data_IF_940649666747
#
_entry.id   IF_940649666747
#
_cell.length_a   1.000
_cell.length_b   1.000
_cell.length_c   1.000
_cell.angle_alpha   90.00
_cell.angle_beta   90.00
_cell.angle_gamma   90.00
#
_symmetry.space_group_name_H-M   'P 1'
#
loop_
_entity.id
_entity.type
_entity.pdbx_description
1 polymer ?
#
# COMPACT_ATOMS: atom_id res chain seq x y z
N UNK A 1 0.73 20.84 2.28
CA UNK A 1 0.08 21.41 3.46
C UNK A 1 -1.67 21.48 3.11
N UNK A 2 -1.93 21.98 1.81
CA UNK A 2 -3.24 22.24 1.25
C UNK A 2 -4.33 20.76 2.01
N UNK A 3 -3.96 19.58 1.65
CA UNK A 3 -4.74 18.79 1.26
C UNK A 3 -4.52 18.20 2.97
N UNK A 4 -3.74 18.29 3.86
CA UNK A 4 -3.71 17.99 5.62
C UNK A 4 -5.36 19.29 6.15
N UNK A 5 -4.90 20.35 5.49
CA UNK A 5 -5.94 21.19 6.05
C UNK A 5 -6.98 21.23 5.51
N UNK A 6 -7.29 21.07 3.99
CA UNK A 6 -8.80 20.28 3.74
C UNK A 6 -9.38 19.21 4.23
N UNK A 7 -8.21 18.21 5.01
CA UNK A 7 -8.96 17.22 5.67
C UNK A 7 -9.45 17.40 6.95
N UNK A 8 -8.93 18.36 7.66
CA UNK A 8 -8.62 18.60 8.99
C UNK A 8 -10.50 18.89 9.33
N UNK A 9 -11.46 19.53 8.44
CA UNK A 9 -13.08 19.61 8.63
C UNK A 9 -13.45 18.53 9.02
N UNK A 10 -13.41 17.07 8.40
CA UNK A 10 -14.16 16.01 8.20
C UNK A 10 -12.87 14.96 8.92
N UNK A 11 -11.61 15.36 9.58
CA UNK A 11 -11.38 14.12 10.48
C UNK A 11 -12.01 13.59 11.20
N UNK A 12 -13.60 13.97 12.17
CA UNK A 12 -14.01 13.80 12.86
C UNK A 12 -15.17 13.24 12.45
N UNK A 13 -15.50 12.71 11.33
CA UNK A 13 -16.70 12.24 10.40
C UNK A 13 -16.34 10.89 9.95
N UNK A 14 -15.14 10.61 10.09
CA UNK A 14 -14.44 9.22 9.50
C UNK A 14 -13.96 8.38 9.97
N UNK A 15 -14.10 7.14 10.66
CA UNK A 15 -13.00 6.45 11.98
C UNK A 15 -12.00 6.45 10.52
N UNK A 16 -11.84 5.90 9.00
CA UNK A 16 -10.95 6.27 8.43
C UNK A 16 -10.75 6.60 6.54
N UNK A 17 -9.77 7.51 6.55
CA UNK A 17 -9.79 7.77 5.24
C UNK A 17 -8.63 7.44 4.39
N UNK A 18 -8.47 6.90 3.10
CA UNK A 18 -8.09 6.32 2.59
C UNK A 18 -7.62 7.35 1.11
N UNK A 19 -6.00 7.52 1.13
CA UNK A 19 -5.91 8.68 0.21
C UNK A 19 -5.11 7.57 -0.99
N UNK A 20 -5.98 7.44 -2.17
CA UNK A 20 -4.87 6.76 -3.16
C UNK A 20 -4.21 7.77 -4.04
N UNK A 21 -2.85 7.44 -4.41
CA UNK A 21 -1.68 8.35 -5.00
C UNK A 21 -1.61 7.80 -6.27
N UNK A 22 -1.16 8.71 -6.90
CA UNK A 22 -0.53 8.83 -8.29
C UNK A 22 0.62 7.90 -8.77
N UNK A 23 0.74 7.06 -9.41
CA UNK A 23 2.01 6.15 -9.50
C UNK A 23 3.56 6.94 -9.59
N UNK A 24 3.03 8.42 -9.37
CA UNK A 24 4.53 8.84 -9.28
C UNK A 24 4.94 9.74 -8.85
N UNK A 25 6.41 9.72 -7.71
CA UNK A 25 6.84 10.15 -6.53
C UNK A 25 6.75 12.25 -6.84
N UNK A 26 5.72 12.54 -7.05
CA UNK A 26 5.58 13.84 -7.60
C UNK A 26 4.94 14.74 -6.45
N UNK A 27 4.35 15.68 -6.68
CA UNK A 27 3.80 16.76 -5.44
C UNK A 27 3.04 16.25 -4.76
N UNK A 28 1.70 15.44 -5.66
CA UNK A 28 0.61 15.21 -4.95
C UNK A 28 0.58 13.88 -4.37
N UNK A 29 1.82 12.73 -4.63
CA UNK A 29 2.20 11.93 -3.95
C UNK A 29 2.72 12.37 -2.57
N UNK A 30 3.61 13.51 -2.31
CA UNK A 30 4.30 14.41 -1.45
C UNK A 30 3.09 14.52 -0.52
N UNK A 31 2.05 15.66 -0.77
CA UNK A 31 1.13 15.88 -0.24
C UNK A 31 0.63 15.61 0.45
N UNK A 32 0.42 14.11 0.12
CA UNK A 32 -0.84 12.77 0.43
C UNK A 32 0.19 12.51 1.56
N UNK A 33 1.04 11.54 1.61
CA UNK A 33 2.42 11.67 2.58
C UNK A 33 1.94 12.19 4.07
N UNK A 34 2.35 14.11 3.61
CA UNK A 34 2.07 15.03 4.88
C UNK A 34 0.64 15.18 5.57
N UNK A 35 -0.01 14.07 4.99
CA UNK A 35 -1.53 14.27 5.21
C UNK A 35 -1.87 13.31 6.06
N UNK A 36 -1.57 11.97 5.59
CA UNK A 36 -1.32 10.81 6.56
C UNK A 36 -0.89 10.46 7.67
N UNK A 37 -1.63 9.46 8.09
CA UNK A 37 -0.72 8.93 9.33
C UNK A 37 -0.17 7.66 9.36
N UNK A 38 -0.67 7.21 8.14
CA UNK A 38 0.32 6.00 7.78
C UNK A 38 -0.09 5.62 6.43
N UNK A 39 1.28 5.08 5.66
CA UNK A 39 1.07 4.53 4.71
C UNK A 39 1.91 3.04 4.23
N UNK A 40 0.98 2.85 3.36
CA UNK A 40 0.74 1.44 3.04
C UNK A 40 1.54 1.27 1.81
N UNK A 41 2.32 0.41 1.02
CA UNK A 41 2.97 0.30 0.21
C UNK A 41 2.85 -0.74 -0.68
N UNK A 42 2.21 -0.97 -1.70
CA UNK A 42 2.04 -1.49 -2.51
C UNK A 42 3.38 -1.98 -3.57
N UNK A 43 3.73 -3.16 -3.46
CA UNK A 43 5.22 -3.31 -3.97
C UNK A 43 5.06 -4.55 -5.14
N UNK A 44 4.91 -4.34 -6.65
CA UNK A 44 5.26 -5.62 -7.60
C UNK A 44 6.43 -6.42 -7.29
N UNK A 45 5.92 -7.81 -7.58
CA UNK A 45 6.94 -9.02 -7.29
C UNK A 45 7.92 -8.85 -8.73
N UNK A 46 8.55 -7.33 -9.13
CA UNK A 46 9.20 -7.56 -10.09
C UNK A 46 10.44 -6.57 -9.60
N UNK A 47 11.86 -7.41 -9.79
CA UNK A 47 13.11 -6.76 -9.87
C UNK A 47 12.80 -5.31 -9.65
N UNK A 48 12.64 -4.33 -10.74
CA UNK A 48 12.67 -2.80 -11.25
C UNK A 48 11.50 -2.09 -9.67
N UNK A 49 10.80 -2.53 -9.33
CA UNK A 49 10.00 -2.21 -8.69
C UNK A 49 10.14 -2.36 -7.24
N UNK A 50 10.99 -3.63 -6.77
CA UNK A 50 12.22 -3.47 -5.57
C UNK A 50 13.11 -2.27 -5.61
N UNK A 51 13.76 -2.00 -6.53
CA UNK A 51 14.78 -1.19 -6.42
C UNK A 51 14.12 0.19 -6.47
N UNK A 52 13.03 0.41 -6.79
CA UNK A 52 12.45 1.64 -6.86
C UNK A 52 12.14 2.33 -5.38
N UNK A 53 12.15 0.85 -4.31
CA UNK A 53 11.00 1.25 -3.05
C UNK A 53 12.05 2.16 -2.62
N UNK A 54 13.58 2.24 -2.95
CA UNK A 54 14.43 3.47 -1.76
C UNK A 54 13.89 4.49 -2.12
N UNK A 55 13.26 4.87 -2.97
CA UNK A 55 13.65 6.26 -3.84
C UNK A 55 12.05 6.91 -2.95
N UNK A 56 10.73 5.87 -2.63
CA UNK A 56 10.02 5.64 -1.29
C UNK A 56 10.18 5.77 -0.07
N UNK A 57 10.99 5.10 0.54
CA UNK A 57 11.29 4.70 1.86
C UNK A 57 12.01 6.19 2.11
N UNK A 58 13.27 6.79 1.05
CA UNK A 58 13.87 7.68 1.41
C UNK A 58 12.93 9.20 1.33
N UNK A 59 12.12 9.08 0.91
CA UNK A 59 10.62 10.19 1.05
C UNK A 59 9.82 10.19 1.62
N UNK A 60 9.61 8.96 2.34
CA UNK A 60 8.66 9.23 3.55
C UNK A 60 9.85 9.34 4.95
N UNK A 61 10.94 8.86 4.82
CA UNK A 61 11.85 9.86 6.05
C UNK A 61 12.29 10.89 5.60
N UNK A 62 12.15 11.53 4.61
CA UNK A 62 11.98 13.38 4.46
C UNK A 62 11.02 13.89 5.22
N UNK A 63 9.96 13.07 4.16
CA UNK A 63 8.39 13.82 5.15
C UNK A 63 8.42 13.53 6.72
N UNK A 64 9.14 12.17 7.18
CA UNK A 64 9.00 12.45 8.43
C UNK A 64 10.11 13.06 9.64
N UNK A 65 11.42 13.61 8.85
CA UNK A 65 11.77 14.46 9.20
C UNK A 65 11.76 15.70 9.83
N UNK A 66 10.65 16.02 8.84
CA UNK A 66 9.89 17.42 8.95
C UNK A 66 8.50 17.74 9.16
N UNK A 67 8.01 17.49 7.83
CA UNK A 67 6.48 17.86 7.66
C UNK A 67 5.24 17.19 8.25
N UNK A 68 6.08 15.98 8.39
CA UNK A 68 4.82 15.04 8.89
C UNK A 68 5.40 14.27 10.19
N UNK A 69 6.33 14.66 11.42
CA UNK A 69 6.98 13.83 12.09
C UNK A 69 6.15 12.18 12.83
N UNK A 70 4.69 12.18 12.65
CA UNK A 70 3.99 11.48 13.25
C UNK A 70 4.06 9.82 11.98
N UNK A 71 3.81 10.25 10.48
CA UNK A 71 3.77 9.33 9.83
C UNK A 71 4.44 8.24 9.96
N UNK A 72 3.34 7.07 9.80
CA UNK A 72 4.72 5.60 9.98
C UNK A 72 4.35 4.72 8.65
N UNK A 73 4.76 3.79 8.44
CA UNK A 73 4.67 2.74 7.73
C UNK A 73 3.60 1.21 8.22
N UNK A 74 2.65 1.43 7.56
CA UNK A 74 1.22 0.68 7.83
C UNK A 74 1.87 -1.02 7.26
N UNK A 75 2.45 -0.81 6.36
CA UNK A 75 3.52 -2.14 5.71
C UNK A 75 3.40 -2.01 4.38
N UNK A 76 3.78 -3.33 3.88
CA UNK A 76 4.56 -3.71 2.40
C UNK A 76 3.32 -4.87 1.91
N UNK A 77 3.11 -4.53 0.71
CA UNK A 77 2.07 -5.52 0.35
C UNK A 77 2.58 -5.87 -1.18
N UNK A 78 3.02 -7.29 -0.95
CA UNK A 78 3.38 -7.46 -2.53
C UNK A 78 2.29 -7.65 -3.03
N UNK A 79 2.58 -7.28 -4.80
CA UNK A 79 1.51 -7.31 -5.50
C UNK A 79 1.77 -8.26 -6.60
N UNK A 80 0.77 -8.81 -7.25
CA UNK A 80 0.87 -9.64 -9.35
C UNK A 80 1.88 -10.21 -8.99
N UNK A 81 1.77 -11.33 -8.00
CA UNK A 81 2.50 -12.46 -7.31
C UNK A 81 2.33 -13.44 -8.32
N UNK A 82 3.08 -14.28 -9.37
CA UNK A 82 3.09 -15.59 -9.92
C UNK A 82 3.75 -16.06 -9.43
N UNK A 83 3.24 -17.66 -8.46
CA UNK A 83 4.51 -18.33 -8.32
C UNK A 83 5.03 -19.50 -8.75
N UNK A 84 4.31 -19.64 -9.95
CA UNK A 84 5.31 -20.22 -11.27
C UNK A 84 6.40 -19.40 -11.75
N UNK A 85 6.55 -18.54 -11.64
CA UNK A 85 7.75 -17.40 -12.16
C UNK A 85 9.04 -16.82 -10.73
N UNK A 86 10.06 -18.02 -11.25
CA UNK A 86 11.35 -17.84 -10.40
C UNK A 86 11.42 -16.55 -10.07
N UNK A 87 11.63 -15.43 -10.94
CA UNK A 87 12.03 -13.76 -10.38
C UNK A 87 10.65 -13.06 -9.87
N UNK A 88 9.52 -13.87 -10.07
CA UNK A 88 8.90 -13.25 -8.72
C UNK A 88 8.78 -13.89 -7.27
N UNK A 89 9.35 -14.95 -7.40
CA UNK A 89 9.72 -15.84 -5.61
C UNK A 89 11.21 -14.96 -5.63
N UNK A 90 11.94 -15.08 -5.93
CA UNK A 90 13.32 -14.17 -5.75
C UNK A 90 12.81 -12.75 -5.26
N UNK A 91 12.04 -12.00 -5.85
CA UNK A 91 11.65 -10.93 -5.35
C UNK A 91 10.72 -11.05 -3.93
N UNK A 92 10.09 -11.50 -3.98
CA UNK A 92 9.17 -11.52 -2.85
C UNK A 92 10.44 -12.02 -1.76
N UNK A 93 11.04 -12.79 -1.80
CA UNK A 93 12.10 -13.16 -0.74
C UNK A 93 13.12 -12.30 -0.07
N UNK A 94 13.58 -11.20 -1.64
CA UNK A 94 14.25 -9.93 -1.18
C UNK A 94 13.27 -9.30 -0.32
N UNK A 95 11.82 -8.85 -0.50
CA UNK A 95 11.26 -8.01 0.24
C UNK A 95 11.14 -8.69 1.56
N UNK A 96 11.20 -9.53 1.90
CA UNK A 96 10.70 -10.07 2.91
C UNK A 96 11.83 -10.39 3.76
N UNK A 97 12.90 -10.15 3.63
CA UNK A 97 14.34 -10.04 4.11
C UNK A 97 14.82 -8.19 4.47
N UNK A 98 14.44 -7.74 3.36
CA UNK A 98 15.13 -6.22 3.79
C UNK A 98 14.39 -5.54 4.29
N UNK A 99 12.44 -5.46 3.90
CA UNK A 99 11.32 -5.04 4.46
C UNK A 99 10.85 -4.98 5.94
N UNK A 100 11.02 -6.51 6.10
CA UNK A 100 10.39 -6.84 7.75
C UNK A 100 11.41 -6.04 8.78
N UNK A 101 12.22 -5.72 8.35
CA UNK A 101 13.16 -4.77 9.67
C UNK A 101 12.18 -3.14 9.63
N UNK A 102 11.92 -2.85 8.50
CA UNK A 102 11.21 -1.34 8.35
C UNK A 102 9.67 -1.49 8.63
N UNK A 103 8.87 -2.64 8.40
CA UNK A 103 7.29 -2.76 9.00
C UNK A 103 6.59 -3.94 8.58
N UNK A 104 5.45 -4.06 8.77
CA UNK A 104 4.94 -5.67 8.36
C UNK A 104 4.77 -5.79 6.61
N UNK A 105 5.25 -7.20 6.25
CA UNK A 105 5.22 -7.57 5.49
C UNK A 105 4.01 -7.87 4.78
N UNK A 106 2.74 -8.19 4.52
CA UNK A 106 1.34 -8.94 4.25
C UNK A 106 2.14 -10.00 2.92
N UNK A 107 0.74 -11.20 3.53
CA UNK A 107 1.29 -12.23 2.07
C UNK A 107 1.00 -11.98 0.98
N UNK A 108 1.29 -12.23 -0.14
CA UNK A 108 1.49 -11.45 -1.47
C UNK A 108 -0.12 -12.07 -2.65
N UNK A 109 -0.51 -10.45 -3.09
CA UNK A 109 -1.77 -10.43 -3.66
C UNK A 109 -1.15 -11.23 -5.19
N UNK A 110 -2.02 -12.85 -5.05
CA UNK A 110 -1.82 -13.35 -6.60
C UNK A 110 -1.84 -12.12 -7.81
N UNK A 111 -1.53 -12.65 -8.98
CA UNK A 111 -1.71 -11.97 -9.77
C UNK A 111 -3.23 -13.08 -10.88
N UNK A 112 -3.78 -11.98 -11.29
CA UNK A 112 -5.33 -12.12 -11.81
C UNK A 112 -5.95 -11.32 -12.58
N UNK A 113 -6.90 -11.79 -13.83
CA UNK A 113 -7.35 -10.87 -13.86
C UNK A 113 -8.50 -10.38 -13.38
N UNK A 114 -8.99 -11.35 -12.42
CA UNK A 114 -10.70 -10.96 -12.01
C UNK A 114 -10.22 -9.39 -11.54
N UNK A 115 -9.40 -9.14 -10.65
CA UNK A 115 -8.95 -7.21 -10.67
C UNK A 115 -9.60 -6.64 -12.13
N UNK A 116 -8.96 -6.80 -12.84
CA UNK A 116 -9.72 -6.49 -14.04
C UNK A 116 -11.02 -6.46 -14.51
N UNK A 117 -11.81 -7.31 -13.88
CA UNK A 117 -13.20 -7.86 -14.57
C UNK A 117 -14.14 -6.84 -13.04
N UNK A 118 -13.38 -7.01 -12.03
CA UNK A 118 -14.06 -6.19 -10.89
C UNK A 118 -14.00 -4.75 -11.40
N UNK A 119 -13.14 -4.28 -11.96
CA UNK A 119 -12.71 -3.08 -12.14
C UNK A 119 -13.90 -2.40 -13.23
N UNK A 120 -14.04 -3.12 -14.17
CA UNK A 120 -14.65 -3.17 -15.33
C UNK A 120 -16.31 -3.10 -15.28
N UNK A 121 -16.69 -3.83 -13.99
CA UNK A 121 -17.86 -3.77 -13.56
C UNK A 121 -18.09 -2.94 -12.50
N UNK A 122 -17.06 -2.00 -12.26
CA UNK A 122 -17.45 -1.06 -10.88
C UNK A 122 -18.14 -1.32 -9.47
N UNK A 123 -17.55 -2.78 -9.12
CA UNK A 123 -17.39 -2.99 -8.09
C UNK A 123 -16.28 -3.95 -7.24
N UNK A 124 -16.10 -3.58 -6.10
CA UNK A 124 -14.78 -4.54 -5.38
C UNK A 124 -14.72 -5.62 -5.77
N UNK A 125 -13.50 -6.82 -5.86
CA UNK A 125 -13.16 -7.92 -6.02
C UNK A 125 -13.91 -9.20 -4.82
N UNK A 126 -13.71 -7.84 -3.89
CA UNK A 126 -14.86 -9.18 -2.70
C UNK A 126 -16.04 -8.76 -2.81
N UNK A 127 -16.95 -7.93 -3.43
CA UNK A 127 -18.41 -8.13 -3.98
C UNK A 127 -17.97 -9.16 -5.35
N UNK A 128 -17.54 -8.99 -6.07
CA UNK A 128 -18.36 -9.71 -7.07
C UNK A 128 -17.27 -11.15 -7.05
N UNK A 129 -16.38 -11.38 -6.38
CA UNK A 129 -16.02 -12.76 -6.16
C UNK A 129 -15.34 -13.11 -5.33
N UNK A 130 -16.59 -13.22 -3.93
CA UNK A 130 -15.93 -13.38 -3.03
C UNK A 130 -15.13 -14.70 -2.03
N UNK A 131 -14.67 -15.97 -2.75
CA UNK A 131 -14.11 -16.87 -2.94
C UNK A 131 -12.66 -16.69 -3.62
N UNK A 132 -12.25 -15.49 -3.87
CA UNK A 132 -10.97 -15.09 -5.01
C UNK A 132 -10.24 -15.56 -3.89
N UNK A 133 -8.48 -15.73 -3.87
CA UNK A 133 -7.73 -16.15 -2.92
C UNK A 133 -7.19 -14.84 -2.44
N UNK A 134 -7.09 -13.11 -2.85
CA UNK A 134 -6.73 -12.63 -2.75
C UNK A 134 -7.75 -11.56 -1.52
N UNK A 135 -9.14 -12.03 -1.49
CA UNK A 135 -9.92 -12.13 -0.92
C UNK A 135 -9.80 -11.59 1.31
N UNK A 136 -8.79 -13.22 1.70
CA UNK A 136 -8.62 -13.37 3.16
C UNK A 136 -7.35 -12.48 3.16
N UNK A 137 -6.72 -12.02 2.00
CA UNK A 137 -5.24 -11.24 2.41
C UNK A 137 -5.68 -9.89 2.23
N UNK A 138 -6.77 -9.80 1.88
CA UNK A 138 -7.40 -8.12 2.04
C UNK A 138 -8.00 -7.82 3.06
N UNK A 139 -8.98 -9.00 3.47
CA UNK A 139 -9.32 -8.76 4.47
C UNK A 139 -8.65 -8.61 6.10
N UNK A 140 -7.45 -9.38 5.75
CA UNK A 140 -6.09 -9.56 7.07
C UNK A 140 -5.67 -7.91 7.28
N UNK A 141 -5.44 -7.51 6.13
CA UNK A 141 -4.93 -6.37 5.87
C UNK A 141 -5.58 -5.01 6.66
N UNK A 142 -6.93 -5.17 6.10
CA UNK A 142 -8.23 -4.23 6.38
C UNK A 142 -8.02 -4.80 8.67
N UNK A 143 -8.12 -5.72 8.69
CA UNK A 143 -8.33 -5.93 10.31
C UNK A 143 -6.78 -5.65 10.64
N UNK A 144 -5.73 -5.79 10.39
CA UNK A 144 -4.28 -4.94 10.62
C UNK A 144 -4.54 -3.03 10.91
N UNK A 145 -5.10 -2.47 9.86
CA UNK A 145 -5.24 -1.31 9.94
C UNK A 145 -6.27 -0.98 11.04
N UNK A 146 -7.27 -1.56 11.35
CA UNK A 146 -8.14 -1.44 12.51
C UNK A 146 -7.41 -1.23 13.78
N UNK A 147 -6.70 -2.32 14.03
CA UNK A 147 -6.07 -2.16 15.59
C UNK A 147 -4.79 -1.14 15.44
N UNK A 148 -4.39 -0.30 14.32
CA UNK A 148 -3.61 0.89 14.28
C UNK A 148 -4.11 1.82 14.69
N UNK A 149 -5.40 1.81 14.81
CA UNK A 149 -6.37 3.28 14.88
C UNK A 149 -6.36 3.83 16.20
#
# INVERSE_FOLDING_TARGET
VRLKEALEAVLDQYDFILIDCPPSLGLLSYISLVASTHVLVPIQTQYKAFCGTELLLSTVARVRSRPNRKLQIAGFIPTMYDGRNVQDARTLQAIQEQLTKVGIVYPPIPRSTAFADASEDHVPLAVLNRKHPAVPILKKIAQSLEKIK
#
